data_IF_153287437836
#
_entry.id   IF_153287437836
#
_cell.length_a   1.000
_cell.length_b   1.000
_cell.length_c   1.000
_cell.angle_alpha   90.00
_cell.angle_beta   90.00
_cell.angle_gamma   90.00
#
_symmetry.space_group_name_H-M   'P 1'
#
loop_
_entity.id
_entity.type
_entity.pdbx_description
1 polymer ?
#
# COMPACT_ATOMS: atom_id res chain seq x y z
N UNK A 1 14.74 1.20 5.07
CA UNK A 1 14.09 1.65 3.73
C UNK A 1 12.56 1.30 3.74
N UNK A 2 11.70 2.16 3.28
CA UNK A 2 10.07 1.57 3.11
C UNK A 2 9.49 1.35 1.72
N UNK A 3 9.27 1.15 0.95
CA UNK A 3 8.55 1.56 -0.33
C UNK A 3 7.31 2.46 -0.34
N UNK A 4 6.78 3.32 -1.02
CA UNK A 4 5.56 4.35 -1.12
C UNK A 4 5.99 4.42 -2.80
N UNK A 5 4.54 5.06 -3.02
CA UNK A 5 4.30 5.53 -4.11
C UNK A 5 3.32 6.54 -3.92
N UNK A 6 4.29 7.48 -4.87
CA UNK A 6 3.88 9.21 -4.95
C UNK A 6 3.07 9.64 -6.02
N UNK A 7 2.67 10.68 -6.21
CA UNK A 7 2.24 11.89 -7.04
C UNK A 7 0.25 11.37 -7.30
N UNK A 8 -0.01 11.92 -8.46
CA UNK A 8 -1.67 12.19 -9.01
C UNK A 8 -2.15 10.75 -9.39
N UNK A 9 -3.40 10.67 -8.54
CA UNK A 9 -4.14 9.41 -8.62
C UNK A 9 -4.12 8.69 -9.98
N UNK A 10 -3.22 7.50 -10.21
CA UNK A 10 -4.02 6.72 -11.43
C UNK A 10 -2.29 6.95 -12.13
N UNK A 11 -1.24 8.42 -11.81
CA UNK A 11 -0.09 8.27 -12.45
C UNK A 11 1.11 8.20 -11.21
N UNK A 12 1.18 7.82 -10.35
CA UNK A 12 1.89 7.03 -9.52
C UNK A 12 3.53 7.05 -9.41
N UNK A 13 4.24 7.17 -8.88
CA UNK A 13 5.80 6.50 -9.07
C UNK A 13 5.85 6.31 -8.18
N UNK A 14 7.12 5.03 -8.38
CA UNK A 14 7.72 4.23 -7.24
C UNK A 14 8.73 5.72 -6.35
N UNK A 15 9.08 5.36 -5.28
CA UNK A 15 9.78 6.19 -4.64
C UNK A 15 10.20 4.81 -2.65
N UNK A 16 11.01 5.34 -2.31
CA UNK A 16 11.32 5.23 -1.09
C UNK A 16 11.47 5.81 -0.27
N UNK A 17 11.41 5.51 1.17
CA UNK A 17 11.61 6.37 2.57
C UNK A 17 12.17 5.69 3.51
N UNK A 18 12.91 6.79 3.60
CA UNK A 18 14.49 6.28 4.45
C UNK A 18 14.49 7.67 5.32
N UNK A 19 14.53 7.27 6.76
CA UNK A 19 15.05 8.28 7.85
C UNK A 19 14.40 9.63 7.58
N UNK A 20 13.06 9.52 7.16
CA UNK A 20 12.18 10.80 6.94
C UNK A 20 11.97 11.31 5.87
N UNK A 21 12.71 11.07 4.90
CA UNK A 21 12.96 11.56 3.88
C UNK A 21 12.11 10.48 2.95
N UNK A 22 11.55 11.19 1.86
CA UNK A 22 11.16 10.72 0.48
C UNK A 22 11.69 10.74 -0.61
N UNK A 23 12.65 9.21 -1.46
CA UNK A 23 13.38 9.66 -2.66
C UNK A 23 12.72 9.03 -3.79
N UNK A 24 12.53 9.74 -4.60
CA UNK A 24 12.09 8.86 -6.32
C UNK A 24 13.12 7.93 -6.40
N UNK A 25 12.59 6.69 -7.01
CA UNK A 25 13.16 5.82 -7.71
C UNK A 25 12.56 5.08 -8.86
N UNK A 26 11.84 6.09 -9.90
CA UNK A 26 11.42 6.04 -10.82
C UNK A 26 12.08 5.69 -11.98
N UNK A 27 13.69 5.89 -11.98
CA UNK A 27 14.74 5.84 -12.90
C UNK A 27 15.08 4.31 -12.89
N UNK A 28 14.68 4.12 -11.62
CA UNK A 28 15.41 2.75 -11.59
C UNK A 28 14.16 0.89 -11.77
N UNK A 29 13.27 1.98 -10.82
CA UNK A 29 12.02 0.84 -11.03
C UNK A 29 11.07 1.34 -11.45
N UNK A 30 10.08 0.74 -12.43
CA UNK A 30 8.78 1.14 -13.24
C UNK A 30 7.68 1.08 -12.11
N UNK A 31 7.24 0.11 -11.21
CA UNK A 31 6.22 0.76 -10.22
C UNK A 31 6.18 -1.03 -9.17
N UNK A 32 5.76 -0.40 -8.18
CA UNK A 32 5.57 -1.84 -7.37
C UNK A 32 4.83 -2.48 -7.53
N UNK A 33 4.75 -3.44 -8.76
CA UNK A 33 3.38 -4.49 -9.09
C UNK A 33 4.21 -5.82 -9.32
N UNK A 34 3.00 -6.69 -9.32
CA UNK A 34 3.43 -8.20 -9.27
C UNK A 34 5.24 -8.48 -10.07
N UNK A 35 4.92 -7.74 -11.06
CA UNK A 35 6.46 -7.84 -11.82
C UNK A 35 8.25 -7.57 -10.86
N UNK A 36 7.46 -6.40 -10.42
CA UNK A 36 8.95 -6.26 -9.11
C UNK A 36 8.93 -7.24 -8.21
N UNK A 37 8.04 -7.27 -7.53
CA UNK A 37 8.15 -8.49 -6.22
C UNK A 37 8.39 -10.31 -6.90
N UNK A 38 8.08 -10.32 -8.17
CA UNK A 38 8.58 -11.74 -8.90
C UNK A 38 10.10 -11.83 -9.19
N UNK A 39 10.70 -10.20 -9.39
CA UNK A 39 12.03 -10.41 -10.28
C UNK A 39 12.90 -10.13 -9.03
N UNK A 40 12.79 -10.49 -7.62
CA UNK A 40 13.55 -10.26 -6.69
C UNK A 40 13.78 -8.14 -6.30
N UNK A 41 12.69 -7.48 -6.79
CA UNK A 41 13.06 -6.16 -6.82
C UNK A 41 13.31 -5.44 -6.21
N UNK A 42 13.03 -5.77 -5.11
CA UNK A 42 13.77 -5.95 -3.31
C UNK A 42 14.90 -5.65 -2.84
N UNK A 43 15.54 -6.69 -3.58
CA UNK A 43 17.22 -6.39 -3.25
C UNK A 43 17.68 -6.37 -4.41
N UNK A 44 17.28 -6.08 -5.34
CA UNK A 44 17.90 -5.35 -6.48
C UNK A 44 17.82 -3.99 -6.25
N UNK A 45 16.79 -3.04 -5.73
CA UNK A 45 16.68 -2.21 -5.59
C UNK A 45 17.62 -1.66 -4.30
N UNK A 46 17.55 -2.15 -3.16
CA UNK A 46 18.38 -1.97 -2.22
C UNK A 46 19.54 -2.12 -2.42
N UNK A 47 20.71 -2.83 -3.73
CA UNK A 47 21.44 -2.95 -3.82
C UNK A 47 22.29 -1.33 -4.22
N UNK A 48 20.94 -1.13 -5.56
CA UNK A 48 21.36 0.34 -6.14
C UNK A 48 20.95 1.79 -4.47
N UNK A 49 20.58 1.19 -4.14
CA UNK A 49 20.31 2.34 -2.62
C UNK A 49 21.84 2.32 -1.91
N UNK A 50 22.09 1.23 -1.77
CA UNK A 50 23.51 0.95 -0.55
C UNK A 50 24.96 0.94 -1.48
N UNK A 51 25.24 0.89 -2.86
CA UNK A 51 25.94 1.19 -3.47
C UNK A 51 26.32 2.64 -3.27
N UNK A 52 25.34 3.79 -3.38
CA UNK A 52 25.63 5.17 -3.02
C UNK A 52 26.01 5.53 -4.39
N UNK A 53 26.26 5.16 -5.59
CA UNK A 53 26.60 5.34 -6.68
C UNK A 53 25.58 6.44 -7.55
N UNK A 54 24.28 6.80 -6.67
CA UNK A 54 23.30 7.30 -7.72
C UNK A 54 23.28 8.29 -6.30
N UNK A 55 22.58 9.78 -6.67
CA UNK A 55 21.79 10.63 -6.00
C UNK A 55 20.20 9.98 -6.48
N UNK A 56 19.54 9.77 -5.26
CA UNK A 56 18.38 9.71 -5.56
C UNK A 56 17.46 10.91 -5.52
N UNK A 57 16.80 11.73 -6.25
CA UNK A 57 16.04 12.64 -6.30
C UNK A 57 15.20 12.57 -5.02
N UNK A 58 15.00 13.58 -4.41
CA UNK A 58 13.59 14.13 -3.01
C UNK A 58 12.56 13.96 -3.60
N UNK A 59 11.62 13.71 -2.92
CA UNK A 59 10.21 13.68 -3.27
C UNK A 59 9.96 15.30 -2.81
N UNK A 60 9.06 16.15 -3.78
CA UNK A 60 8.65 17.12 -2.90
C UNK A 60 8.04 17.29 -2.13
N UNK A 61 7.74 18.03 -0.84
CA UNK A 61 6.84 18.43 0.19
C UNK A 61 5.96 19.03 -0.09
N UNK A 62 4.63 17.65 0.81
CA UNK A 62 3.54 17.68 0.13
C UNK A 62 2.77 17.19 -0.46
N UNK A 63 3.58 16.39 -1.72
CA UNK A 63 3.49 15.47 -2.43
C UNK A 63 2.81 14.41 -2.09
N UNK A 64 1.01 14.14 -3.02
CA UNK A 64 0.27 12.99 -2.37
C UNK A 64 0.89 11.28 -2.02
N UNK A 65 0.66 10.90 -1.43
CA UNK A 65 0.75 9.83 -1.34
C UNK A 65 -0.05 8.59 -1.56
N UNK A 66 0.19 7.83 -2.71
CA UNK A 66 -0.76 7.05 -3.41
C UNK A 66 -0.93 5.63 -2.79
N UNK A 67 -1.28 4.99 -3.15
CA UNK A 67 -1.78 3.22 -2.68
C UNK A 67 -0.73 2.17 -2.79
N UNK A 68 0.81 2.11 -1.88
CA UNK A 68 1.81 1.68 -1.71
C UNK A 68 2.08 -0.02 -2.45
N UNK A 69 0.76 -0.08 -3.44
CA UNK A 69 1.13 -1.03 -4.24
C UNK A 69 0.52 -0.84 -5.98
N UNK A 70 0.81 -1.15 -6.74
CA UNK A 70 0.58 -0.64 -7.96
C UNK A 70 -0.80 -1.87 -8.44
N UNK A 71 -2.15 -2.11 -8.48
CA UNK A 71 -2.95 -2.85 -9.05
C UNK A 71 -2.91 -3.90 -8.54
N UNK A 72 -3.24 -4.36 -7.59
CA UNK A 72 -2.96 -5.77 -6.98
C UNK A 72 -3.95 -6.82 -7.57
N UNK A 73 -3.58 -8.03 -7.86
CA UNK A 73 -4.65 -8.89 -8.62
C UNK A 73 -5.46 -9.14 -7.67
N UNK A 74 -5.55 -9.57 -6.44
CA UNK A 74 -6.50 -9.61 -5.17
C UNK A 74 -6.38 -9.12 -4.04
N UNK A 75 -7.52 -8.71 -3.12
CA UNK A 75 -7.17 -8.01 -1.72
C UNK A 75 -8.09 -9.13 -1.25
N UNK A 76 -7.33 -9.85 -0.12
CA UNK A 76 -7.87 -11.03 0.40
C UNK A 76 -7.80 -10.49 2.10
N UNK A 77 -9.37 -10.67 2.63
CA UNK A 77 -9.30 -9.91 4.27
C UNK A 77 -9.44 -10.99 4.94
N UNK A 78 -9.01 -11.26 6.40
CA UNK A 78 -9.66 -12.27 7.59
C UNK A 78 -10.41 -11.14 8.76
N UNK A 79 -11.74 -12.08 8.39
CA UNK A 79 -12.65 -11.98 9.48
C UNK A 79 -12.44 -12.22 10.97
N UNK A 80 -12.91 -11.21 11.93
CA UNK A 80 -12.53 -11.85 13.16
C UNK A 80 -11.28 -11.88 14.11
N UNK A 81 -9.89 -11.18 13.22
CA UNK A 81 -8.85 -11.99 13.25
C UNK A 81 -8.15 -11.12 14.82
N UNK A 82 -9.15 -11.00 16.10
CA UNK A 82 -9.15 -10.09 16.93
C UNK A 82 -9.75 -10.79 18.10
N UNK A 83 -9.15 -11.56 19.11
CA UNK A 83 -10.32 -11.94 19.97
C UNK A 83 -11.19 -10.65 20.68
N UNK A 84 -10.96 -9.84 20.95
CA UNK A 84 -11.29 -8.37 21.87
C UNK A 84 -12.66 -8.15 20.54
N UNK A 85 -12.41 -8.30 19.34
CA UNK A 85 -13.64 -7.72 18.28
C UNK A 85 -14.52 -9.23 18.50
N UNK A 86 -14.14 -10.43 18.25
CA UNK A 86 -14.99 -11.13 18.33
C UNK A 86 -16.15 -11.17 19.53
N UNK A 87 -15.60 -10.69 20.84
CA UNK A 87 -16.05 -10.87 22.14
C UNK A 87 -17.43 -9.34 22.00
N UNK A 88 -16.31 -8.13 21.22
CA UNK A 88 -17.99 -6.65 20.79
C UNK A 88 -19.02 -7.38 20.02
N UNK A 89 -18.81 -8.00 18.95
CA UNK A 89 -19.85 -8.71 18.32
C UNK A 89 -20.79 -9.51 18.57
N UNK A 90 -20.30 -10.22 20.04
CA UNK A 90 -20.94 -11.61 20.74
C UNK A 90 -20.67 -12.48 19.04
N UNK A 91 -20.00 -12.34 19.08
CA UNK A 91 -19.36 -14.00 17.99
C UNK A 91 -18.61 -14.92 18.87
N UNK A 92 -19.04 -15.89 18.16
CA UNK A 92 -17.76 -17.34 18.70
C UNK A 92 -16.32 -17.11 17.94
N UNK A 93 -15.51 -17.17 18.68
CA UNK A 93 -14.16 -17.50 18.54
C UNK A 93 -14.06 -18.46 16.98
N UNK A 94 -13.71 -18.36 15.79
CA UNK A 94 -13.95 -19.09 14.58
C UNK A 94 -12.42 -20.24 15.07
N UNK A 95 -13.10 -21.44 14.80
CA UNK A 95 -12.21 -22.13 14.46
C UNK A 95 -11.25 -22.49 13.26
N UNK A 96 -11.84 -21.97 12.50
CA UNK A 96 -11.03 -21.30 11.12
C UNK A 96 -11.04 -20.08 10.50
N UNK A 97 -10.07 -19.59 9.85
CA UNK A 97 -10.53 -18.14 9.18
C UNK A 97 -11.36 -17.95 8.41
N UNK A 98 -11.70 -16.99 8.89
CA UNK A 98 -12.74 -16.54 8.00
C UNK A 98 -12.56 -15.55 6.69
N UNK A 99 -12.32 -16.03 5.42
CA UNK A 99 -11.68 -15.77 4.69
C UNK A 99 -13.11 -14.96 3.89
N UNK A 100 -12.30 -13.58 3.22
CA UNK A 100 -13.34 -12.66 2.14
C UNK A 100 -12.12 -11.95 1.24
N UNK A 101 -13.20 -11.17 0.23
CA UNK A 101 -12.49 -10.45 -0.56
C UNK A 101 -13.16 -9.32 -0.85
N UNK A 102 -11.85 -8.05 -0.94
CA UNK A 102 -12.37 -6.67 -1.32
C UNK A 102 -12.34 -6.54 -3.06
N UNK A 103 -12.98 -5.57 -3.62
CA UNK A 103 -12.36 -5.52 -5.09
C UNK A 103 -11.40 -4.88 -5.00
N UNK A 104 -10.35 -4.35 -6.13
CA UNK A 104 -9.42 -4.12 -6.30
C UNK A 104 -9.39 -2.68 -6.64
N UNK A 105 -10.49 -2.28 -6.82
CA UNK A 105 -11.26 -0.58 -7.33
C UNK A 105 -11.45 0.15 -5.88
N UNK A 106 -11.24 -0.98 -4.71
CA UNK A 106 -11.59 -0.02 -3.65
C UNK A 106 -9.93 0.10 -2.88
N UNK A 107 -8.93 0.19 -3.68
CA UNK A 107 -7.92 0.32 -3.04
C UNK A 107 -7.63 1.90 -3.65
N UNK A 108 -7.21 2.80 -1.76
CA UNK A 108 -6.49 4.17 -2.45
C UNK A 108 -5.71 4.61 -1.64
N UNK A 109 -4.94 5.89 -1.40
CA UNK A 109 -3.72 6.04 -1.06
C UNK A 109 -4.11 6.50 0.41
N UNK A 110 -3.13 5.98 1.69
CA UNK A 110 -3.31 6.56 2.71
C UNK A 110 -4.05 7.43 3.37
N UNK A 111 -3.87 8.72 2.90
CA UNK A 111 -4.31 9.98 2.65
C UNK A 111 -5.77 10.32 1.48
N UNK A 112 -6.13 9.81 1.17
CA UNK A 112 -6.95 10.06 -0.05
C UNK A 112 -8.19 9.68 0.60
N UNK A 113 -9.57 10.66 0.26
CA UNK A 113 -11.03 10.96 0.72
C UNK A 113 -11.50 9.32 0.63
N UNK A 114 -12.35 8.93 1.77
CA UNK A 114 -12.84 7.84 1.41
C UNK A 114 -14.24 8.28 0.77
N UNK A 115 -15.20 8.12 -0.54
CA UNK A 115 -16.09 8.84 -1.17
C UNK A 115 -17.15 7.56 -0.39
N UNK A 116 -18.00 8.25 0.45
CA UNK A 116 -19.09 7.50 1.17
C UNK A 116 -20.04 7.57 -0.25
N UNK A 117 -20.93 6.42 -0.54
CA UNK A 117 -22.39 6.19 -1.20
C UNK A 117 -23.78 7.40 -0.56
N UNK A 118 -24.16 8.14 -1.16
CA UNK A 118 -25.22 8.94 -0.50
C UNK A 118 -26.44 8.48 0.33
N UNK A 119 -26.60 7.28 0.10
CA UNK A 119 -27.12 6.03 1.55
C UNK A 119 -26.78 5.17 2.31
N UNK A 120 -25.21 5.06 2.46
CA UNK A 120 -24.80 4.59 3.30
C UNK A 120 -25.21 5.26 4.81
N UNK A 121 -25.88 4.38 5.65
CA UNK A 121 -26.26 4.47 6.77
C UNK A 121 -25.04 3.79 8.22
N UNK A 122 -24.49 3.05 7.49
CA UNK A 122 -23.86 2.09 9.09
C UNK A 122 -22.09 1.74 7.95
N UNK A 123 -21.35 3.08 7.28
CA UNK A 123 -20.27 3.30 7.31
C UNK A 123 -19.45 2.85 8.91
N UNK A 124 -18.68 1.93 8.73
CA UNK A 124 -17.73 1.50 9.88
C UNK A 124 -15.77 1.99 9.17
N UNK A 125 -15.37 1.58 10.21
CA UNK A 125 -13.69 1.60 10.43
C UNK A 125 -13.14 0.15 11.44
#
# INVERSE_FOLDING_TARGET
MKLIRFGAAGKEKPGVHIDGVNYDVSAFVQDYNEAFFENNGIAALRQIIDNNEVVLPIVPAGERIGAPIARPSKIVCIGLNYAKHAKETNAPIPEEPIIFMKSTTSLVGPYDNIIIPKNSQKTDW
#
